data_IF_611461413611
#
_entry.id   IF_611461413611
#
_cell.length_a   1.000
_cell.length_b   1.000
_cell.length_c   1.000
_cell.angle_alpha   90.00
_cell.angle_beta   90.00
_cell.angle_gamma   90.00
#
_symmetry.space_group_name_H-M   'P 1'
#
loop_
_entity.id
_entity.type
_entity.pdbx_description
1 polymer ?
#
# COMPACT_ATOMS: atom_id res chain seq x y z
N UNK A 1 19.08 -13.66 25.40
CA UNK A 1 19.57 -13.58 24.01
C UNK A 1 18.43 -13.31 22.92
N UNK A 2 17.30 -13.85 23.03
CA UNK A 2 16.00 -13.70 22.33
C UNK A 2 15.28 -12.18 22.25
N UNK A 3 14.99 -12.13 23.57
CA UNK A 3 14.49 -11.20 24.44
C UNK A 3 15.72 -9.42 24.49
N UNK A 4 16.96 -9.68 24.69
CA UNK A 4 17.61 -8.85 24.58
C UNK A 4 17.82 -7.92 23.08
N UNK A 5 17.56 -9.11 22.27
CA UNK A 5 17.23 -8.59 20.55
C UNK A 5 16.14 -7.72 20.60
N UNK A 6 15.17 -7.95 21.04
CA UNK A 6 13.81 -7.30 20.50
C UNK A 6 13.92 -5.89 21.62
N UNK A 7 14.56 -5.98 22.82
CA UNK A 7 14.50 -4.89 23.55
C UNK A 7 15.46 -3.67 22.60
N UNK A 8 16.60 -3.99 22.06
CA UNK A 8 17.56 -3.28 21.47
C UNK A 8 17.25 -2.98 19.98
N UNK A 9 15.87 -3.76 19.42
CA UNK A 9 15.24 -3.37 17.70
C UNK A 9 14.05 -2.54 18.64
N UNK A 10 13.85 -2.15 19.31
CA UNK A 10 12.85 -1.10 19.71
C UNK A 10 13.36 -0.08 21.04
N UNK A 11 14.58 0.16 20.20
CA UNK A 11 15.16 1.75 20.99
C UNK A 11 15.53 2.76 19.73
N UNK A 12 14.59 3.74 20.33
CA UNK A 12 14.42 4.94 19.63
C UNK A 12 15.39 5.46 18.14
N UNK A 13 16.90 4.90 18.70
CA UNK A 13 17.78 5.32 18.31
C UNK A 13 17.43 4.49 16.62
N UNK A 14 17.12 3.14 16.95
CA UNK A 14 16.82 1.95 15.64
C UNK A 14 15.59 2.52 14.81
N UNK A 15 14.75 2.67 15.42
CA UNK A 15 13.27 3.15 14.91
C UNK A 15 13.38 4.60 13.71
N UNK A 16 14.19 5.58 14.58
CA UNK A 16 14.99 6.77 13.95
C UNK A 16 15.53 6.65 12.69
N UNK A 17 16.91 5.88 12.99
CA UNK A 17 17.54 5.53 11.94
C UNK A 17 16.53 4.79 10.66
N UNK A 18 15.85 3.85 10.70
CA UNK A 18 14.94 3.27 9.72
C UNK A 18 13.91 4.06 9.47
N UNK A 19 14.05 5.26 9.96
CA UNK A 19 12.67 6.23 9.59
C UNK A 19 13.71 7.31 8.73
N UNK A 20 14.83 7.28 9.12
CA UNK A 20 15.93 7.98 8.07
C UNK A 20 16.04 7.40 6.83
N UNK A 21 16.62 6.09 6.71
CA UNK A 21 16.61 5.55 5.57
C UNK A 21 14.78 5.27 4.39
N UNK A 22 13.58 5.23 4.94
CA UNK A 22 12.61 5.44 4.59
C UNK A 22 12.84 6.92 4.05
N UNK A 23 12.46 7.99 4.70
CA UNK A 23 12.49 8.94 4.34
C UNK A 23 13.98 9.30 2.86
N UNK A 24 15.22 9.11 3.40
CA UNK A 24 15.65 8.76 1.75
C UNK A 24 15.38 7.95 0.79
N UNK A 25 14.90 6.43 1.18
CA UNK A 25 14.43 5.96 0.21
C UNK A 25 13.03 6.67 -0.39
N UNK A 26 12.23 7.58 0.14
CA UNK A 26 11.61 8.71 -0.97
C UNK A 26 12.30 9.40 -1.55
N UNK A 27 12.86 9.99 -1.10
CA UNK A 27 13.97 11.31 -1.88
C UNK A 27 14.46 10.26 -3.55
N UNK A 28 15.21 9.24 -3.12
CA UNK A 28 15.79 8.18 -4.28
C UNK A 28 14.44 8.12 -5.16
N UNK A 29 13.30 7.59 -4.50
CA UNK A 29 12.16 7.26 -5.68
C UNK A 29 11.47 8.42 -6.37
N UNK A 30 11.58 9.36 -5.48
CA UNK A 30 11.35 10.69 -6.38
C UNK A 30 12.30 11.18 -7.48
N UNK A 31 13.26 10.90 -7.56
CA UNK A 31 14.43 11.66 -8.47
C UNK A 31 14.35 10.29 -9.60
N UNK A 32 13.96 9.08 -9.16
CA UNK A 32 13.73 8.50 -10.37
C UNK A 32 12.91 8.14 -11.24
N UNK A 33 11.85 9.28 -10.92
CA UNK A 33 11.02 9.34 -11.77
C UNK A 33 11.43 10.87 -12.91
N UNK A 34 12.88 11.56 -12.16
CA UNK A 34 13.60 12.48 -13.88
C UNK A 34 14.32 11.82 -14.50
N UNK A 35 13.55 11.92 -15.69
CA UNK A 35 14.73 11.18 -16.76
C UNK A 35 16.11 11.53 -16.83
N UNK A 36 16.02 13.21 -16.87
CA UNK A 36 17.34 13.75 -17.14
C UNK A 36 18.51 13.16 -15.82
N UNK A 37 17.86 12.80 -14.35
CA UNK A 37 18.72 12.82 -13.80
C UNK A 37 19.00 11.00 -13.89
N UNK A 38 18.40 10.07 -13.86
CA UNK A 38 18.06 8.88 -14.39
C UNK A 38 19.08 8.93 -15.34
N UNK A 39 19.28 9.82 -16.25
CA UNK A 39 20.22 9.57 -17.65
C UNK A 39 22.11 9.63 -16.82
N UNK A 40 22.11 10.72 -15.99
CA UNK A 40 23.48 11.14 -15.49
C UNK A 40 23.76 10.11 -14.20
N UNK A 41 22.59 9.71 -13.15
CA UNK A 41 22.94 9.31 -11.84
C UNK A 41 22.50 8.05 -11.60
N UNK A 42 21.64 7.28 -12.76
CA UNK A 42 20.77 6.23 -12.68
C UNK A 42 21.33 4.65 -11.79
N UNK A 43 22.59 4.63 -12.39
CA UNK A 43 22.96 3.35 -11.44
C UNK A 43 23.67 3.74 -10.30
N UNK A 44 24.09 4.93 -9.94
CA UNK A 44 23.91 5.20 -8.62
C UNK A 44 22.35 5.46 -7.38
N UNK A 45 21.93 5.61 -8.22
CA UNK A 45 20.36 6.21 -7.68
C UNK A 45 19.74 4.29 -7.31
N UNK A 46 19.75 3.62 -8.30
CA UNK A 46 19.17 2.53 -8.01
C UNK A 46 20.10 1.20 -7.13
N UNK A 47 21.78 1.68 -7.28
CA UNK A 47 22.45 1.10 -6.08
C UNK A 47 21.89 1.48 -4.49
N UNK A 48 21.63 2.74 -4.33
CA UNK A 48 21.45 3.41 -3.52
C UNK A 48 19.68 2.91 -2.91
N UNK A 49 19.13 2.88 -3.70
CA UNK A 49 17.45 2.03 -3.83
C UNK A 49 17.56 0.51 -3.12
N UNK A 50 18.34 -0.25 -3.87
CA UNK A 50 19.10 -1.69 -3.53
C UNK A 50 19.54 -1.88 -1.94
N UNK A 51 20.91 -0.74 -1.92
CA UNK A 51 20.97 -0.96 -0.53
C UNK A 51 19.94 -0.10 0.57
N UNK A 52 18.97 0.64 -0.07
CA UNK A 52 18.12 0.73 1.34
C UNK A 52 16.86 -0.45 1.61
N UNK A 53 16.85 -1.36 0.29
CA UNK A 53 15.87 -2.50 0.84
C UNK A 53 16.90 -3.40 1.37
N UNK A 54 18.01 -3.57 0.89
CA UNK A 54 18.75 -4.68 2.24
C UNK A 54 19.15 -4.48 3.73
N UNK A 55 19.02 -3.18 3.66
CA UNK A 55 18.61 -2.48 5.20
C UNK A 55 17.19 -2.74 5.75
N UNK A 56 16.73 -2.48 4.85
CA UNK A 56 14.90 -3.09 5.40
C UNK A 56 14.66 -4.86 5.38
N UNK A 57 15.63 -5.25 4.69
CA UNK A 57 15.54 -7.50 4.44
C UNK A 57 15.93 -7.42 6.02
N UNK A 58 17.10 -6.91 6.16
CA UNK A 58 18.10 -7.49 7.39
C UNK A 58 17.38 -6.33 8.59
N UNK A 59 16.59 -5.73 9.06
CA UNK A 59 15.94 -5.56 9.85
C UNK A 59 14.69 -6.10 9.87
N UNK A 60 14.11 -6.49 9.31
CA UNK A 60 12.88 -7.50 9.24
C UNK A 60 13.40 -8.87 9.69
N UNK A 61 14.49 -9.50 9.08
CA UNK A 61 14.93 -10.51 9.41
C UNK A 61 15.34 -10.41 10.50
N UNK A 62 15.87 -9.66 11.34
CA UNK A 62 16.30 -9.30 13.10
C UNK A 62 15.10 -9.60 13.38
N UNK A 63 13.64 -8.52 13.11
CA UNK A 63 12.55 -8.74 13.85
C UNK A 63 12.14 -10.69 13.95
N UNK A 64 11.90 -10.96 12.65
CA UNK A 64 11.37 -12.20 12.48
C UNK A 64 12.42 -13.04 13.55
N UNK A 65 13.30 -13.29 13.42
CA UNK A 65 14.26 -14.06 14.84
C UNK A 65 14.14 -13.89 16.08
N UNK A 66 13.98 -12.17 16.32
CA UNK A 66 13.99 -12.14 17.70
C UNK A 66 12.20 -12.77 18.19
N UNK A 67 11.58 -11.98 17.53
CA UNK A 67 10.12 -12.72 17.98
C UNK A 67 9.51 -13.95 17.46
N UNK A 68 10.35 -14.55 16.32
CA UNK A 68 9.99 -16.00 15.84
C UNK A 68 8.35 -15.90 15.58
N UNK A 69 7.53 -17.03 15.70
CA UNK A 69 6.03 -16.73 15.41
C UNK A 69 5.04 -15.75 15.81
N UNK A 70 5.13 -14.84 17.20
CA UNK A 70 4.81 -13.80 17.74
C UNK A 70 4.76 -12.55 16.59
N UNK A 71 5.59 -12.59 15.74
CA UNK A 71 5.90 -11.89 14.47
C UNK A 71 4.43 -12.00 13.52
N UNK A 72 4.37 -12.66 13.33
CA UNK A 72 3.25 -12.55 12.70
C UNK A 72 1.50 -11.90 13.25
N UNK A 73 1.52 -12.26 14.99
CA UNK A 73 0.64 -11.80 15.32
C UNK A 73 0.06 -10.38 15.31
N UNK A 74 1.21 -8.95 14.71
CA UNK A 74 1.42 -7.94 14.80
C UNK A 74 0.95 -7.54 13.46
N UNK A 75 -0.35 -7.09 12.80
CA UNK A 75 -0.56 -6.82 11.61
C UNK A 75 0.33 -5.73 10.97
N UNK A 76 0.89 -4.70 12.02
CA UNK A 76 2.14 -3.85 11.46
C UNK A 76 3.40 -4.56 11.02
N UNK A 77 3.62 -5.98 11.87
CA UNK A 77 4.71 -6.65 11.43
C UNK A 77 4.84 -7.30 10.07
N UNK A 78 3.36 -8.05 9.58
CA UNK A 78 3.09 -8.16 8.56
C UNK A 78 2.78 -7.49 7.32
N UNK A 79 2.55 -6.26 7.32
CA UNK A 79 2.11 -5.19 6.60
C UNK A 79 4.36 -5.08 6.29
N UNK A 80 5.02 -4.51 6.82
CA UNK A 80 6.30 -4.57 6.59
C UNK A 80 6.64 -5.78 5.73
N UNK A 81 6.69 -7.04 6.69
CA UNK A 81 6.90 -8.01 5.56
C UNK A 81 6.44 -8.56 4.07
N UNK A 82 4.98 -8.07 4.10
CA UNK A 82 4.52 -8.11 2.84
C UNK A 82 4.63 -7.23 2.02
N UNK A 83 5.16 -6.04 2.50
CA UNK A 83 5.74 -5.17 1.69
C UNK A 83 6.96 -5.13 0.98
N UNK A 84 8.16 -5.43 1.60
CA UNK A 84 9.48 -6.10 1.78
C UNK A 84 9.39 -7.45 1.11
N UNK A 85 8.86 -8.56 1.29
CA UNK A 85 8.34 -9.34 0.29
C UNK A 85 7.76 -9.12 -1.31
N UNK A 86 7.29 -8.49 -1.46
CA UNK A 86 6.63 -8.01 -2.82
C UNK A 86 8.03 -7.49 -3.17
N UNK A 87 9.03 -6.49 -2.73
CA UNK A 87 10.26 -6.07 -3.14
C UNK A 87 11.41 -7.00 -3.41
N UNK A 88 11.58 -7.96 -3.13
CA UNK A 88 11.94 -9.01 -3.10
C UNK A 88 11.75 -10.11 -4.36
N UNK A 89 10.29 -10.13 -5.09
CA UNK A 89 10.14 -10.92 -6.09
C UNK A 89 11.28 -11.00 -7.16
N UNK A 90 12.08 -11.97 -7.70
CA UNK A 90 12.59 -12.12 -8.83
C UNK A 90 11.72 -12.11 -9.70
N UNK A 91 11.84 -11.40 -11.43
CA UNK A 91 10.88 -11.13 -12.09
C UNK A 91 10.18 -10.09 -12.00
N UNK A 92 9.91 -9.87 -11.09
CA UNK A 92 9.32 -8.34 -10.65
C UNK A 92 9.55 -7.21 -11.84
N UNK A 93 10.25 -7.12 -12.54
CA UNK A 93 10.84 -6.37 -13.45
C UNK A 93 10.11 -6.21 -14.32
N UNK A 94 9.70 -7.65 -14.45
CA UNK A 94 8.68 -7.50 -16.18
C UNK A 94 7.53 -7.14 -16.06
N UNK A 95 7.00 -7.25 -14.87
CA UNK A 95 5.78 -6.73 -14.39
C UNK A 95 5.71 -5.16 -14.07
N UNK A 96 4.94 -4.54 -15.07
CA UNK A 96 4.61 -3.42 -15.18
C UNK A 96 4.51 -2.71 -13.29
N UNK A 97 3.23 -3.63 -13.27
CA UNK A 97 2.30 -3.19 -11.97
C UNK A 97 2.95 -3.89 -10.11
N UNK A 98 3.97 -4.36 -10.49
CA UNK A 98 4.66 -5.21 -9.54
C UNK A 98 5.90 -3.58 -9.28
N UNK A 99 6.57 -3.58 -10.52
CA UNK A 99 8.06 -2.05 -10.50
C UNK A 99 6.64 -1.12 -9.92
N UNK A 100 5.44 -0.91 -10.22
CA UNK A 100 4.75 0.39 -9.65
C UNK A 100 4.58 0.13 -7.96
N UNK A 101 4.17 -1.67 -7.59
CA UNK A 101 3.50 -1.34 -6.48
C UNK A 101 5.30 -0.99 -5.15
N UNK A 102 6.25 -1.42 -5.93
CA UNK A 102 7.13 -0.86 -5.28
C UNK A 102 6.97 0.53 -4.23
N UNK A 103 6.65 1.31 -4.63
CA UNK A 103 5.82 2.79 -3.83
C UNK A 103 5.18 2.53 -3.24
N UNK A 104 4.90 1.57 -3.08
CA UNK A 104 4.19 0.88 -1.23
C UNK A 104 5.21 0.30 -0.28
N UNK A 105 6.33 0.84 -0.30
CA UNK A 105 7.33 0.40 0.50
C UNK A 105 7.59 1.88 0.90
N UNK A 106 7.24 2.85 1.07
CA UNK A 106 6.78 4.11 1.45
C UNK A 106 5.90 4.33 2.54
N UNK A 107 4.77 3.57 2.52
CA UNK A 107 3.90 3.19 3.42
C UNK A 107 4.25 2.43 4.97
N UNK A 108 5.84 2.02 4.51
CA UNK A 108 6.20 1.71 6.36
C UNK A 108 6.65 2.80 6.92
N UNK A 109 6.53 3.91 6.64
CA UNK A 109 6.29 5.09 7.14
C UNK A 109 5.31 5.26 8.58
N UNK A 110 4.28 4.78 8.16
CA UNK A 110 2.98 4.38 8.92
C UNK A 110 3.02 3.30 9.83
N UNK A 111 3.65 2.46 9.20
CA UNK A 111 4.05 1.81 10.05
C UNK A 111 5.68 1.48 11.51
N UNK A 112 6.18 2.66 10.73
CA UNK A 112 7.42 2.67 11.90
C UNK A 112 7.16 4.14 12.93
N UNK A 113 6.14 5.25 12.16
CA UNK A 113 5.76 6.23 13.12
C UNK A 113 4.72 5.93 13.70
N UNK A 114 5.01 5.70 15.31
CA UNK A 114 3.70 5.06 16.07
C UNK A 114 2.69 6.47 15.95
N UNK A 115 2.44 7.93 15.15
CA UNK A 115 1.47 8.84 15.43
C UNK A 115 1.06 8.47 14.83
N UNK A 116 1.61 7.77 12.87
CA UNK A 116 0.59 7.41 12.04
C UNK A 116 0.04 6.22 12.22
N UNK A 117 0.42 5.48 13.26
CA UNK A 117 0.06 4.06 13.53
C UNK A 117 -1.60 4.44 14.04
N UNK A 118 -1.57 5.18 15.31
CA UNK A 118 -3.14 5.69 15.74
C UNK A 118 -3.54 6.40 15.34
N UNK A 119 -3.25 7.00 14.24
CA UNK A 119 -4.38 7.74 13.24
C UNK A 119 -4.71 6.86 12.16
N UNK A 120 -4.12 5.81 11.28
CA UNK A 120 -4.32 4.77 10.75
C UNK A 120 -5.61 3.49 11.28
N UNK A 121 -4.72 3.60 12.89
CA UNK A 121 -5.86 2.64 13.64
C UNK A 121 -7.16 3.06 14.35
N UNK A 122 -7.49 4.69 14.07
CA UNK A 122 -8.26 5.29 14.25
C UNK A 122 -9.10 5.13 13.29
N UNK A 123 -8.65 4.87 11.85
CA UNK A 123 -9.50 4.90 10.98
C UNK A 123 -10.08 3.83 10.21
N UNK A 124 -9.12 2.82 10.86
CA UNK A 124 -9.29 1.51 10.69
C UNK A 124 -10.82 0.76 12.06
N UNK A 125 -10.38 1.03 13.28
CA UNK A 125 -11.64 1.31 14.64
C UNK A 125 -12.93 1.56 14.30
N UNK A 126 -12.85 2.48 13.36
CA UNK A 126 -14.34 3.75 12.67
C UNK A 126 -14.67 2.89 11.64
N UNK A 127 -14.28 1.71 10.66
CA UNK A 127 -15.15 0.96 9.92
C UNK A 127 -15.77 0.23 10.29
N UNK A 128 -15.79 -0.65 11.07
CA UNK A 128 -17.12 -1.70 11.83
C UNK A 128 -18.42 -0.64 12.07
N UNK A 129 -17.84 0.60 12.74
CA UNK A 129 -19.11 1.29 13.07
C UNK A 129 -20.37 1.56 11.73
N UNK A 130 -19.15 1.16 10.89
CA UNK A 130 -19.95 2.14 9.67
C UNK A 130 -20.50 0.69 8.19
N UNK A 131 -20.35 -0.58 8.81
CA UNK A 131 -20.28 -1.37 8.47
C UNK A 131 -21.78 -2.00 7.63
N UNK A 132 -22.49 -1.68 8.69
CA UNK A 132 -24.00 -1.43 7.50
C UNK A 132 -24.57 -0.49 7.12
N UNK A 133 -23.96 1.20 7.21
CA UNK A 133 -24.24 1.38 5.94
C UNK A 133 -23.92 1.06 4.79
N UNK A 134 -22.06 0.82 4.76
CA UNK A 134 -21.56 0.08 3.35
C UNK A 134 -22.20 -0.83 3.03
N UNK A 135 -22.52 -1.97 3.91
CA UNK A 135 -23.87 -2.85 3.23
C UNK A 135 -25.25 -2.62 2.70
N UNK A 136 -25.71 -1.71 3.52
CA UNK A 136 -26.89 -0.99 2.89
C UNK A 136 -26.85 0.08 1.48
N UNK A 137 -25.55 0.63 1.51
CA UNK A 137 -25.28 1.54 0.31
C UNK A 137 -25.07 0.48 -0.89
N UNK A 138 -24.36 -0.78 -0.23
CA UNK A 138 -24.06 -1.56 -1.42
C UNK A 138 -25.20 -2.51 -1.78
N UNK A 139 -26.24 -3.10 -1.40
CA UNK A 139 -27.29 -3.10 -1.95
C UNK A 139 -27.93 -2.27 -2.94
N UNK A 140 -28.32 -0.76 -2.50
CA UNK A 140 -28.91 0.26 -3.07
C UNK A 140 -27.84 -0.10 -4.62
N UNK A 141 -26.38 0.08 -4.41
CA UNK A 141 -26.17 0.54 -5.75
C UNK A 141 -26.19 -0.69 -6.63
N UNK A 142 -25.96 -1.88 -6.02
CA UNK A 142 -26.05 -3.10 -7.36
C UNK A 142 -27.47 -3.24 -7.82
N UNK A 143 -28.27 -3.00 -7.02
CA UNK A 143 -29.79 -3.20 -7.36
C UNK A 143 -29.85 -2.14 -8.46
N UNK A 144 -29.03 -0.66 -7.98
CA UNK A 144 -29.21 0.45 -9.44
C UNK A 144 -28.54 -0.37 -10.26
N UNK A 145 -27.22 -0.63 -10.44
CA UNK A 145 -26.85 -1.24 -11.44
C UNK A 145 -27.33 -2.56 -12.27
N UNK A 146 -27.76 -3.42 -11.22
CA UNK A 146 -28.94 -4.41 -12.48
C UNK A 146 -29.80 -3.22 -13.63
N UNK A 147 -30.77 -2.76 -12.35
CA UNK A 147 -31.68 -1.93 -13.16
C UNK A 147 -31.29 -1.60 -14.76
N UNK A 148 -30.06 -0.36 -14.27
CA UNK A 148 -29.73 0.46 -15.04
C UNK A 148 -28.94 -0.47 -16.50
N UNK A 149 -28.58 -1.56 -15.99
CA UNK A 149 -28.24 -2.58 -17.20
C UNK A 149 -29.41 -3.06 -18.09
N UNK A 150 -30.31 -3.16 -16.91
CA UNK A 150 -31.56 -4.07 -17.83
C UNK A 150 -31.83 -2.58 -18.70
N UNK A 151 -32.35 -1.19 -18.10
CA UNK A 151 -32.96 -0.36 -19.11
C UNK A 151 -32.03 0.11 -20.28
N UNK A 152 -30.96 0.87 -20.04
CA UNK A 152 -29.89 1.16 -20.63
C UNK A 152 -28.82 0.61 -20.98
N UNK A 153 -29.18 -0.58 -20.95
CA UNK A 153 -27.87 -1.34 -21.65
C UNK A 153 -27.81 -2.00 -23.11
N UNK A 154 -29.12 -1.34 -23.81
CA UNK A 154 -29.32 -1.67 -25.40
C UNK A 154 -28.97 -0.41 -25.79
N UNK A 155 -29.34 0.41 -25.17
CA UNK A 155 -29.24 1.87 -25.94
C UNK A 155 -28.28 2.88 -25.67
N UNK A 156 -27.71 2.06 -24.34
CA UNK A 156 -26.53 3.07 -24.42
C UNK A 156 -25.51 2.08 -23.47
N UNK A 157 -24.85 0.96 -24.67
CA UNK A 157 -23.61 0.05 -24.25
C UNK A 157 -22.83 0.04 -23.45
N UNK A 158 -21.97 1.03 -23.76
CA UNK A 158 -20.67 1.45 -23.48
C UNK A 158 -20.57 1.91 -22.07
N UNK A 159 -21.89 2.60 -21.43
CA UNK A 159 -22.15 2.84 -19.72
C UNK A 159 -22.84 2.45 -19.21
N UNK A 160 -23.41 0.56 -19.88
CA UNK A 160 -24.62 0.70 -19.42
C UNK A 160 -24.72 -1.40 -19.99
N UNK A 161 -24.18 -1.04 -20.89
CA UNK A 161 -24.04 -2.66 -21.51
C UNK A 161 -23.63 -4.10 -20.61
N UNK A 162 -23.12 -3.61 -19.76
CA UNK A 162 -22.27 -4.75 -18.60
C UNK A 162 -22.72 -4.03 -17.11
N UNK A 163 -23.32 -5.21 -16.25
CA UNK A 163 -22.92 -4.72 -15.13
C UNK A 163 -22.19 -4.18 -14.66
N UNK A 164 -20.55 -4.54 -14.58
CA UNK A 164 -19.52 -3.91 -14.26
C UNK A 164 -19.68 -2.13 -14.67
N UNK A 165 -20.03 -2.07 -15.83
CA UNK A 165 -20.27 -0.52 -16.57
C UNK A 165 -20.95 -0.25 -16.03
N UNK A 166 -22.63 -0.78 -15.50
CA UNK A 166 -23.57 -0.03 -14.85
C UNK A 166 -22.77 0.49 -13.33
N UNK A 167 -22.34 -0.21 -12.71
CA UNK A 167 -22.16 -0.16 -11.75
C UNK A 167 -20.83 1.42 -12.03
N UNK A 168 -20.01 1.22 -12.84
CA UNK A 168 -19.01 2.27 -12.85
C UNK A 168 -19.31 3.49 -12.84
N UNK A 169 -20.73 3.60 -13.92
CA UNK A 169 -21.50 4.96 -14.28
C UNK A 169 -21.90 5.33 -13.34
N UNK A 170 -22.53 4.50 -12.38
CA UNK A 170 -23.10 4.39 -11.49
C UNK A 170 -22.15 5.16 -10.13
N UNK A 171 -21.66 4.57 -10.19
CA UNK A 171 -20.44 5.07 -9.52
C UNK A 171 -20.18 6.78 -9.59
N UNK A 172 -19.86 7.34 -10.71
CA UNK A 172 -19.69 8.16 -11.39
C UNK A 172 -20.50 9.30 -11.20
N UNK A 173 -21.74 8.94 -11.39
CA UNK A 173 -23.42 9.38 -11.32
C UNK A 173 -22.96 10.62 -9.14
N UNK A 174 -23.07 8.83 -8.67
CA UNK A 174 -22.99 9.28 -7.17
C UNK A 174 -21.73 10.44 -6.89
N UNK A 175 -20.49 10.32 -7.42
CA UNK A 175 -19.32 11.22 -7.41
C UNK A 175 -19.96 12.61 -8.04
N UNK A 176 -20.93 12.89 -8.24
CA UNK A 176 -21.49 13.95 -9.35
C UNK A 176 -19.98 14.52 -10.23
N UNK A 177 -19.55 13.17 -10.99
CA UNK A 177 -18.41 13.88 -12.03
C UNK A 177 -19.47 13.41 -13.22
N UNK A 178 -19.27 14.38 -13.96
CA UNK A 178 -20.24 14.99 -15.17
C UNK A 178 -21.19 14.14 -15.65
N UNK A 179 -22.12 14.72 -14.59
CA UNK A 179 -23.82 13.34 -14.25
C UNK A 179 -24.70 14.53 -15.58
N UNK A 180 -24.40 15.52 -15.84
CA UNK A 180 -25.36 16.28 -17.04
C UNK A 180 -24.52 16.60 -17.66
#
# INVERSE_FOLDING_TARGET
MREQLGQWIEQPKVRYAILGVILFNAVILGLETSAPVMAHFGVVIRALDLACLAVFVLEIAAKLVARGPRFFRSGWNVFDFLIVGLALVPGAQSVSVLRALRVLRLLRVISVAPRLRRVVEGFISALPGMASVFLLMGIIFYIGAVMATKLFGTAFPEWFGTLGRSAYSLFQIMTLESWS
#
